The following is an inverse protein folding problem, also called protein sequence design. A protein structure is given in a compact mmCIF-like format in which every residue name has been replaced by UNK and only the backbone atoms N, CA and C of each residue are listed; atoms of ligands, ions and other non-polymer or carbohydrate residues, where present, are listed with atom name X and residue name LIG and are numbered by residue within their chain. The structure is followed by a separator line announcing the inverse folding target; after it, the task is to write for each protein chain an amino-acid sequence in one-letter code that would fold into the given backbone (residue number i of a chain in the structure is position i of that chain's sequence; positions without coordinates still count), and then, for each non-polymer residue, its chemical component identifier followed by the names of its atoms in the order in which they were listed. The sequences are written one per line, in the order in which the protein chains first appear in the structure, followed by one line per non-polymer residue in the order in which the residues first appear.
data_IF_046457291163
#
_entry.id   IF_046457291163
#
_cell.length_a   1.000
_cell.length_b   1.000
_cell.length_c   1.000
_cell.angle_alpha   90.00
_cell.angle_beta   90.00
_cell.angle_gamma   90.00
#
_symmetry.space_group_name_H-M   'P 1'
#
loop_
_entity.id
_entity.type
_entity.pdbx_description
1 polymer ?
#
# COMPACT_ATOMS: atom_id res chain seq x y z
N UNK A 1 6.72 -30.56 2.52
CA UNK A 1 5.82 -29.71 2.26
C UNK A 1 6.04 -29.03 1.24
N UNK A 2 5.48 -28.11 -0.17
CA UNK A 2 5.75 -27.59 -1.06
C UNK A 2 5.50 -25.94 -0.54
N UNK A 3 6.64 -25.27 -0.74
CA UNK A 3 6.82 -23.70 -0.02
C UNK A 3 5.24 -23.29 -1.11
N UNK A 4 4.18 -22.88 0.01
CA UNK A 4 2.87 -22.37 0.14
C UNK A 4 3.36 -20.89 -0.67
N UNK A 5 4.31 -20.14 0.17
CA UNK A 5 4.99 -19.41 -1.18
C UNK A 5 6.20 -19.52 -2.22
N UNK A 6 5.53 -19.30 -3.18
CA UNK A 6 7.04 -19.41 -4.58
C UNK A 6 7.81 -18.02 -3.30
N UNK A 7 9.23 -18.77 -3.96
CA UNK A 7 10.23 -18.05 -3.01
C UNK A 7 9.69 -16.84 -3.27
N UNK A 8 10.10 -15.90 -2.08
CA UNK A 8 9.83 -14.31 -1.90
C UNK A 8 10.92 -13.71 -3.06
N UNK A 9 10.04 -12.87 -4.20
CA UNK A 9 11.02 -11.93 -4.85
C UNK A 9 12.31 -11.26 -4.23
N UNK A 10 12.12 -11.73 -3.11
CA UNK A 10 13.97 -11.14 -2.20
C UNK A 10 14.53 -12.07 -2.78
N UNK A 11 14.72 -12.30 -4.10
CA UNK A 11 15.72 -12.32 -4.58
C UNK A 11 16.47 -10.91 -4.62
N UNK A 12 17.08 -11.14 -3.89
CA UNK A 12 18.46 -9.65 -3.81
C UNK A 12 18.28 -8.75 -4.64
N UNK A 13 17.20 -7.62 -4.46
CA UNK A 13 16.86 -6.66 -5.07
C UNK A 13 18.50 -6.32 -5.54
N UNK A 14 19.17 -6.10 -6.38
CA UNK A 14 20.75 -5.53 -6.56
C UNK A 14 20.80 -4.60 -6.15
N UNK A 15 22.15 -4.12 -5.26
CA UNK A 15 22.41 -2.87 -4.88
C UNK A 15 22.41 -2.19 -5.95
N UNK A 16 22.88 -2.21 -7.31
CA UNK A 16 22.01 -2.09 -9.10
C UNK A 16 20.40 -1.29 -8.85
N UNK A 17 19.84 -1.69 -7.63
CA UNK A 17 18.85 -0.97 -7.89
C UNK A 17 19.04 0.64 -7.37
N UNK A 18 19.96 1.10 -6.80
CA UNK A 18 20.32 2.43 -6.36
C UNK A 18 21.56 3.08 -7.59
N UNK A 19 21.90 2.29 -8.48
CA UNK A 19 22.88 3.16 -9.48
C UNK A 19 21.76 4.38 -9.96
N UNK A 20 22.55 5.31 -10.52
CA UNK A 20 21.65 5.92 -10.77
C UNK A 20 21.51 5.71 -12.48
N UNK A 21 21.01 4.86 -12.98
CA UNK A 21 20.25 4.84 -14.33
C UNK A 21 20.00 5.96 -14.95
N UNK A 22 19.74 6.05 -16.32
CA UNK A 22 19.37 7.04 -17.41
C UNK A 22 17.97 6.71 -16.92
N UNK A 23 17.25 7.75 -16.04
CA UNK A 23 16.02 7.42 -15.47
C UNK A 23 15.52 8.10 -17.12
N UNK A 24 14.76 7.40 -18.08
CA UNK A 24 13.76 7.57 -19.66
C UNK A 24 12.64 8.15 -18.67
N UNK A 25 12.93 9.69 -18.85
CA UNK A 25 11.81 10.29 -18.76
C UNK A 25 10.50 10.06 -19.35
N UNK A 26 9.42 9.30 -17.89
CA UNK A 26 8.16 8.85 -18.00
C UNK A 26 7.55 10.11 -19.07
N UNK A 27 6.87 9.73 -19.85
CA UNK A 27 6.55 10.30 -20.97
C UNK A 27 5.26 11.85 -19.96
N UNK A 28 6.09 12.88 -19.55
CA UNK A 28 4.88 13.65 -19.09
C UNK A 28 4.13 14.00 -20.14
N UNK A 29 2.96 13.59 -20.03
CA UNK A 29 1.49 13.94 -20.26
C UNK A 29 1.32 15.69 -20.95
N UNK A 30 1.92 15.80 -22.26
CA UNK A 30 2.03 16.77 -23.17
C UNK A 30 1.05 17.91 -23.14
N UNK A 31 -0.13 16.97 -22.60
CA UNK A 31 -1.79 17.69 -22.67
C UNK A 31 -1.70 18.46 -20.67
N UNK A 32 -1.58 19.60 -20.67
CA UNK A 32 -1.55 19.56 -19.10
C UNK A 32 -2.87 19.51 -18.35
N UNK A 33 -3.24 18.49 -18.55
CA UNK A 33 -4.35 17.80 -17.73
C UNK A 33 -3.70 17.03 -16.48
N UNK A 34 -3.92 17.42 -15.12
CA UNK A 34 -4.22 16.96 -14.01
C UNK A 34 -4.35 15.28 -13.72
N UNK A 35 -3.74 14.44 -14.01
CA UNK A 35 -4.16 12.80 -13.53
C UNK A 35 -4.78 12.61 -12.21
N UNK A 36 -6.46 12.65 -12.58
CA UNK A 36 -7.33 12.66 -11.11
C UNK A 36 -7.56 10.96 -11.08
N UNK A 37 -7.79 10.68 -10.13
CA UNK A 37 -8.55 9.19 -9.58
C UNK A 37 -9.76 9.02 -10.31
N UNK A 38 -10.36 10.14 -10.57
CA UNK A 38 -11.60 9.96 -11.80
C UNK A 38 -11.57 9.37 -13.01
N UNK A 39 -10.24 9.99 -13.50
CA UNK A 39 -9.97 9.72 -14.75
C UNK A 39 -9.16 7.96 -14.98
N UNK A 40 -8.52 7.85 -13.41
CA UNK A 40 -8.48 6.59 -13.67
C UNK A 40 -9.12 5.45 -13.40
N UNK A 41 -10.50 5.59 -12.48
CA UNK A 41 -11.74 4.74 -12.64
C UNK A 41 -12.02 4.48 -13.89
N UNK A 42 -12.22 5.67 -14.08
CA UNK A 42 -13.32 5.83 -15.37
C UNK A 42 -13.60 4.49 -16.60
N UNK A 43 -12.42 3.78 -16.55
CA UNK A 43 -12.55 2.43 -17.76
C UNK A 43 -13.55 1.41 -16.70
N UNK A 44 -13.20 1.55 -15.30
CA UNK A 44 -14.14 0.49 -15.15
C UNK A 44 -15.46 0.79 -14.00
N UNK A 45 -15.53 2.31 -13.73
CA UNK A 45 -16.68 2.37 -13.26
C UNK A 45 -17.60 1.59 -12.33
N UNK A 46 -18.22 1.14 -13.69
CA UNK A 46 -20.00 0.35 -13.29
C UNK A 46 -19.07 -0.93 -12.99
N UNK A 47 -17.96 -1.46 -12.65
CA UNK A 47 -17.49 -2.59 -12.02
C UNK A 47 -17.52 -1.98 -10.81
N UNK A 48 -16.68 -0.67 -10.27
CA UNK A 48 -16.88 -0.30 -9.28
C UNK A 48 -17.83 0.13 -8.19
N UNK A 49 -19.17 0.33 -8.92
CA UNK A 49 -20.30 -0.09 -8.60
C UNK A 49 -20.81 -1.23 -8.12
N UNK A 50 -20.59 -1.98 -8.95
CA UNK A 50 -21.04 -3.31 -8.68
C UNK A 50 -20.61 -4.04 -7.65
N UNK A 51 -19.03 -3.68 -7.33
CA UNK A 51 -18.14 -3.72 -6.60
C UNK A 51 -19.00 -3.69 -4.89
N UNK A 52 -18.98 -2.29 -4.57
CA UNK A 52 -19.81 -2.04 -3.45
C UNK A 52 -20.94 -2.67 -3.15
N UNK A 53 -21.94 -2.79 -4.49
CA UNK A 53 -23.23 -3.54 -3.81
C UNK A 53 -22.66 -4.86 -3.54
N UNK A 54 -21.51 -4.98 -4.23
CA UNK A 54 -21.30 -6.73 -3.98
C UNK A 54 -20.74 -6.59 -2.47
N UNK A 55 -20.40 -6.32 -1.77
CA UNK A 55 -19.33 -6.17 -0.66
C UNK A 55 -20.59 -6.02 0.18
N UNK A 56 -21.92 -5.00 0.30
CA UNK A 56 -22.44 -4.55 1.06
C UNK A 56 -23.21 -5.56 1.23
N UNK A 57 -23.69 -6.43 0.17
CA UNK A 57 -24.44 -7.71 0.47
C UNK A 57 -24.16 -9.16 1.51
N UNK A 58 -22.74 -8.71 1.20
CA UNK A 58 -21.36 -9.95 1.61
C UNK A 58 -21.46 -9.57 3.32
N UNK A 59 -21.05 -8.77 3.52
CA UNK A 59 -21.50 -8.33 5.42
C UNK A 59 -21.91 -7.55 5.67
N UNK A 60 -23.03 -8.66 6.43
CA UNK A 60 -23.94 -8.18 7.27
C UNK A 60 -23.62 -9.12 8.53
N UNK A 61 -24.03 -8.32 9.43
CA UNK A 61 -23.90 -9.12 10.75
C UNK A 61 -25.61 -9.00 11.95
N UNK A 62 -25.73 -9.93 12.45
CA UNK A 62 -26.40 -10.01 13.33
C UNK A 62 -26.28 -9.44 14.78
N UNK A 63 -27.53 -8.28 14.79
CA UNK A 63 -27.49 -7.88 16.02
C UNK A 63 -26.65 -6.27 16.03
N UNK A 64 -27.28 -5.35 16.74
CA UNK A 64 -27.46 -3.78 16.25
C UNK A 64 -25.69 -3.56 16.31
N UNK A 65 -25.40 -3.61 17.10
CA UNK A 65 -23.99 -3.03 17.39
C UNK A 65 -23.07 -3.45 16.46
N UNK A 66 -23.37 -4.59 15.82
CA UNK A 66 -21.81 -5.07 15.23
C UNK A 66 -22.14 -4.59 13.61
N UNK A 67 -23.24 -4.56 13.54
CA UNK A 67 -24.29 -4.07 12.30
C UNK A 67 -23.41 -2.31 12.03
N UNK A 68 -23.39 -1.79 13.31
CA UNK A 68 -23.56 -0.13 12.76
C UNK A 68 -21.55 -0.20 12.72
N UNK A 69 -21.04 -0.85 13.36
CA UNK A 69 -19.62 -1.00 13.29
C UNK A 69 -18.89 -1.24 12.33
N UNK A 70 -19.63 -2.59 11.75
CA UNK A 70 -19.64 -3.09 9.99
C UNK A 70 -19.88 -1.67 8.98
N UNK A 71 -20.81 -1.27 9.17
CA UNK A 71 -21.18 0.35 8.22
C UNK A 71 -20.80 1.23 8.04
N UNK A 72 -19.87 1.45 9.45
CA UNK A 72 -18.65 2.49 9.71
C UNK A 72 -17.73 2.20 9.63
N UNK A 73 -17.14 0.87 9.05
CA UNK A 73 -15.99 0.36 8.45
C UNK A 73 -15.68 0.39 7.23
N UNK A 74 -16.98 0.19 6.47
CA UNK A 74 -17.14 0.01 5.35
C UNK A 74 -17.39 1.14 4.53
N UNK A 75 -17.95 2.25 5.50
CA UNK A 75 -18.25 3.77 4.63
C UNK A 75 -16.40 4.62 4.90
N UNK A 76 -15.67 3.97 5.06
CA UNK A 76 -14.63 4.49 5.55
C UNK A 76 -13.04 3.89 4.61
N UNK A 77 -13.57 2.83 3.69
CA UNK A 77 -13.00 2.50 2.55
C UNK A 77 -11.70 3.39 2.16
N UNK A 78 -12.01 4.52 2.02
CA UNK A 78 -10.98 5.42 1.24
C UNK A 78 -11.05 5.55 -0.01
N UNK A 79 -9.77 5.94 -0.68
CA UNK A 79 -9.51 6.03 -2.20
C UNK A 79 -10.00 4.65 -2.88
N UNK A 80 -9.73 3.72 -1.86
CA UNK A 80 -10.19 2.10 -2.56
C UNK A 80 -9.17 1.55 -3.94
N UNK A 81 -7.98 1.99 -4.24
CA UNK A 81 -6.88 1.60 -4.92
C UNK A 81 -6.74 -0.25 -5.35
N UNK A 82 -7.23 -0.79 -4.05
CA UNK A 82 -6.33 -2.41 -4.33
C UNK A 82 -7.81 -3.04 -4.88
N UNK A 83 -9.20 -2.45 -5.32
CA UNK A 83 -10.49 -2.84 -5.80
C UNK A 83 -9.86 -2.67 -7.33
N UNK A 84 -9.87 -1.07 -7.29
CA UNK A 84 -9.53 -0.85 -8.58
C UNK A 84 -7.93 -1.17 -9.23
N UNK A 85 -7.13 -2.18 -8.73
CA UNK A 85 -6.30 -2.67 -9.66
C UNK A 85 -6.81 -4.02 -9.59
N UNK A 86 -7.61 -4.61 -8.74
CA UNK A 86 -7.85 -6.12 -8.86
C UNK A 86 -8.72 -5.57 -10.63
N UNK A 87 -9.82 -4.91 -10.30
CA UNK A 87 -10.55 -4.42 -11.78
C UNK A 87 -10.17 -4.36 -12.60
N UNK A 88 -9.07 -3.44 -13.04
CA UNK A 88 -7.98 -2.69 -14.39
C UNK A 88 -7.51 -4.21 -14.73
N UNK A 89 -6.78 -4.92 -13.96
CA UNK A 89 -6.00 -6.16 -14.11
C UNK A 89 -6.86 -6.84 -14.71
N UNK A 90 -8.10 -7.44 -14.30
CA UNK A 90 -8.75 -8.25 -15.00
C UNK A 90 -9.16 -8.11 -16.09
N UNK A 91 -9.69 -6.88 -16.35
CA UNK A 91 -9.91 -6.22 -17.58
C UNK A 91 -9.29 -5.81 -18.67
N UNK A 92 -7.72 -5.78 -18.17
CA UNK A 92 -6.94 -6.13 -19.22
C UNK A 92 -6.08 -7.30 -19.87
N UNK A 93 -6.55 -8.03 -19.08
CA UNK A 93 -5.98 -9.75 -19.03
C UNK A 93 -7.16 -10.45 -19.51
N UNK A 94 -8.40 -10.07 -19.36
CA UNK A 94 -9.43 -10.97 -20.37
C UNK A 94 -9.92 -11.19 -21.44
N UNK A 95 -9.54 -12.28 -21.80
CA UNK A 95 -10.02 -12.84 -23.33
C UNK A 95 -11.44 -12.11 -23.62
N UNK A 96 -12.08 -12.04 -23.09
CA UNK A 96 -13.79 -11.47 -22.96
C UNK A 96 -13.73 -10.47 -22.22
N UNK A 97 -14.83 -9.39 -22.45
CA UNK A 97 -15.24 -8.27 -22.02
C UNK A 97 -16.00 -8.06 -20.40
N UNK A 98 -17.01 -9.58 -20.77
CA UNK A 98 -18.02 -10.18 -19.76
C UNK A 98 -17.26 -10.61 -18.63
N UNK A 99 -16.20 -11.42 -18.73
CA UNK A 99 -15.47 -12.16 -17.56
C UNK A 99 -14.72 -11.34 -16.78
N UNK A 100 -14.37 -10.13 -17.54
CA UNK A 100 -14.04 -9.07 -16.04
C UNK A 100 -14.94 -8.04 -15.17
N UNK A 101 -16.34 -8.79 -15.58
CA UNK A 101 -17.52 -8.24 -14.59
C UNK A 101 -17.78 -9.45 -13.95
N UNK A 102 -17.16 -10.64 -14.06
CA UNK A 102 -17.75 -12.03 -13.05
C UNK A 102 -17.88 -11.73 -11.53
N UNK A 103 -18.14 -12.31 -10.70
CA UNK A 103 -18.53 -12.68 -9.38
C UNK A 103 -17.01 -13.24 -9.26
N UNK A 104 -16.14 -13.54 -9.86
CA UNK A 104 -15.17 -14.26 -9.43
C UNK A 104 -14.34 -12.90 -8.82
N UNK A 105 -13.97 -12.00 -10.30
CA UNK A 105 -13.88 -10.98 -10.07
C UNK A 105 -13.90 -10.16 -8.77
N UNK A 106 -15.05 -9.65 -8.65
CA UNK A 106 -15.89 -9.04 -7.26
C UNK A 106 -14.88 -9.86 -5.60
N UNK A 107 -15.31 -10.95 -5.72
CA UNK A 107 -14.77 -11.86 -4.44
C UNK A 107 -13.39 -11.69 -4.46
N UNK A 108 -12.57 -11.43 -5.79
CA UNK A 108 -10.96 -11.40 -5.45
C UNK A 108 -11.19 -9.89 -5.27
N UNK A 109 -11.09 -8.70 -5.43
CA UNK A 109 -11.17 -7.58 -4.85
C UNK A 109 -11.83 -7.31 -3.27
N UNK A 110 -12.84 -7.65 -3.23
CA UNK A 110 -13.28 -7.94 -1.74
C UNK A 110 -12.42 -8.66 -1.00
N UNK A 111 -11.83 -9.83 -1.28
CA UNK A 111 -10.86 -10.85 -0.21
C UNK A 111 -9.63 -9.71 -0.22
N UNK A 112 -8.79 -9.10 -0.82
CA UNK A 112 -7.80 -8.12 -0.56
C UNK A 112 -8.08 -6.43 -0.06
N UNK A 113 -9.79 -6.29 -0.42
CA UNK A 113 -9.92 -4.95 0.05
C UNK A 113 -10.10 -5.02 2.16
N UNK A 114 -11.06 -6.13 2.39
CA UNK A 114 -11.62 -6.80 3.86
C UNK A 114 -9.78 -7.40 4.31
N UNK A 115 -9.25 -7.29 3.98
CA UNK A 115 -7.83 -7.55 4.62
C UNK A 115 -7.41 -6.36 4.82
N UNK A 116 -7.07 -5.15 3.98
CA UNK A 116 -6.70 -3.87 4.62
C UNK A 116 -7.65 -3.09 5.45
N UNK A 117 -8.38 -3.17 5.48
CA UNK A 117 -10.06 -2.98 6.11
C UNK A 117 -9.75 -3.40 7.57
N UNK A 118 -9.05 -4.67 7.83
CA UNK A 118 -9.00 -5.28 9.02
C UNK A 118 -7.59 -4.57 9.53
N UNK A 119 -6.62 -4.71 8.81
CA UNK A 119 -5.56 -4.46 9.04
C UNK A 119 -5.31 -3.23 9.74
N UNK A 120 -6.03 -2.04 8.82
CA UNK A 120 -5.93 -0.58 9.50
C UNK A 120 -6.94 -0.56 10.69
N UNK A 121 -8.33 -1.30 11.06
CA UNK A 121 -8.39 -1.40 12.17
C UNK A 121 -7.59 -1.83 13.34
N UNK A 122 -6.79 -2.89 13.14
CA UNK A 122 -5.63 -3.40 14.22
C UNK A 122 -4.04 -2.44 14.21
N UNK A 123 -4.49 -1.81 13.26
CA UNK A 123 -3.26 -0.40 12.83
C UNK A 123 -3.95 0.36 14.11
N UNK A 124 -4.91 0.76 13.61
CA UNK A 124 -5.28 2.23 14.78
C UNK A 124 -5.62 1.42 16.36
N UNK A 125 -5.61 0.36 16.63
CA UNK A 125 -5.69 0.10 17.89
C UNK A 125 -4.09 0.11 18.65
N UNK A 126 -3.13 -0.77 17.97
CA UNK A 126 -1.52 -0.70 18.11
C UNK A 126 -1.00 0.56 17.83
N UNK A 127 -1.10 1.70 17.28
CA UNK A 127 -0.72 3.22 16.96
C UNK A 127 -1.59 4.09 17.84
N UNK A 128 -2.44 3.63 18.99
CA UNK A 128 -3.26 3.93 19.82
C UNK A 128 -3.78 5.70 18.78
N UNK A 129 -4.87 5.11 17.78
CA UNK A 129 -4.83 6.44 17.10
C UNK A 129 -6.62 6.77 17.04
N UNK A 130 -6.57 7.96 17.47
CA UNK A 130 -7.79 8.83 17.83
C UNK A 130 -8.69 8.94 16.31
N UNK A 131 -7.92 9.69 15.50
CA UNK A 131 -8.83 9.56 14.37
C UNK A 131 -8.24 8.57 12.89
N UNK A 132 -9.01 8.43 12.39
CA UNK A 132 -8.94 8.54 10.42
C UNK A 132 -9.41 8.77 9.56
N UNK A 133 -8.77 9.04 8.43
CA UNK A 133 -9.22 9.71 7.00
C UNK A 133 -10.11 10.86 7.44
N UNK A 134 -9.98 11.75 9.02
CA UNK A 134 -10.86 12.60 9.33
C UNK A 134 -12.14 12.31 10.03
N UNK A 135 -11.99 10.95 10.04
CA UNK A 135 -13.14 11.03 11.35
C UNK A 135 -13.01 10.09 12.63
N UNK A 136 -13.33 9.87 13.71
CA UNK A 136 -12.89 8.99 14.79
C UNK A 136 -12.61 7.55 14.25
N UNK A 137 -11.34 6.68 14.89
CA UNK A 137 -11.20 5.79 14.52
C UNK A 137 -11.73 4.81 15.15
N UNK A 138 -11.91 3.57 14.52
CA UNK A 138 -13.47 2.33 15.31
C UNK A 138 -12.59 2.30 17.11
N UNK A 139 -11.11 2.67 17.10
CA UNK A 139 -10.59 2.25 18.41
C UNK A 139 -11.23 3.28 19.91
N UNK A 140 -11.08 4.74 19.02
CA UNK A 140 -11.75 5.82 19.68
C UNK A 140 -12.85 5.86 20.08
N UNK A 141 -13.85 5.69 19.32
CA UNK A 141 -15.15 5.22 18.91
C UNK A 141 -15.92 4.10 19.92
N UNK A 142 -15.30 2.67 20.21
CA UNK A 142 -15.89 1.57 20.77
C UNK A 142 -15.10 1.02 21.40
N UNK A 143 -13.72 1.63 21.90
CA UNK A 143 -12.53 1.01 22.60
C UNK A 143 -11.71 0.12 21.62
N UNK A 144 -10.80 -0.18 22.18
CA UNK A 144 -9.71 -1.08 21.75
C UNK A 144 -9.75 -2.48 21.56
N UNK A 145 -10.69 -2.89 22.46
CA UNK A 145 -11.43 -4.49 22.76
C UNK A 145 -12.83 -4.79 21.73
N UNK A 146 -13.51 -4.27 21.19
CA UNK A 146 -14.51 -4.26 20.18
C UNK A 146 -13.89 -3.66 19.14
N UNK A 147 -12.92 -3.40 19.01
CA UNK A 147 -12.06 -2.75 17.30
C UNK A 147 -11.25 -3.68 17.17
N UNK A 148 -10.61 -4.59 18.31
CA UNK A 148 -9.97 -5.98 17.53
C UNK A 148 -11.05 -6.92 17.18
N UNK A 149 -11.60 -6.91 18.02
CA UNK A 149 -12.91 -8.10 17.68
C UNK A 149 -13.69 -7.59 16.09
N UNK A 150 -14.13 -6.34 16.08
CA UNK A 150 -14.39 -5.79 14.89
C UNK A 150 -13.14 -6.56 13.48
N UNK A 151 -12.07 -6.21 13.56
CA UNK A 151 -11.43 -6.14 12.51
C UNK A 151 -10.83 -7.91 11.95
N UNK A 152 -11.15 -8.91 13.35
CA UNK A 152 -11.07 -10.01 13.40
C UNK A 152 -12.39 -10.64 12.97
N UNK A 153 -13.73 -10.17 13.16
CA UNK A 153 -15.10 -10.62 12.52
C UNK A 153 -14.70 -10.22 11.40
N UNK A 154 -14.07 -8.91 10.11
CA UNK A 154 -14.08 -8.93 9.32
C UNK A 154 -13.36 -9.71 8.36
N UNK A 155 -12.21 -10.40 8.96
CA UNK A 155 -10.95 -11.20 8.55
C UNK A 155 -11.57 -12.72 8.74
N UNK A 156 -12.14 -13.15 9.42
CA UNK A 156 -13.25 -14.48 9.96
C UNK A 156 -14.70 -14.55 8.74
N UNK A 157 -15.22 -13.51 8.60
CA UNK A 157 -16.47 -13.42 7.27
C UNK A 157 -15.70 -13.37 6.55
N UNK A 158 -14.77 -12.86 5.49
CA UNK A 158 -13.96 -12.40 4.30
C UNK A 158 -13.37 -13.98 4.31
N UNK A 159 -12.76 -14.74 4.61
CA UNK A 159 -12.20 -16.05 4.43
C UNK A 159 -13.33 -17.16 4.75
N UNK A 160 -14.74 -17.20 5.59
CA UNK A 160 -15.57 -17.62 5.20
C UNK A 160 -16.55 -17.68 3.84
N UNK A 161 -16.44 -15.74 3.36
CA UNK A 161 -17.28 -15.99 2.02
C UNK A 161 -16.46 -16.63 0.96
N UNK A 162 -15.00 -16.74 0.86
CA UNK A 162 -14.01 -16.85 0.14
C UNK A 162 -14.09 -18.75 0.06
N UNK A 163 -13.87 -19.37 1.12
CA UNK A 163 -14.01 -20.82 1.22
C UNK A 163 -15.11 -21.13 0.85
N UNK A 164 -16.09 -20.97 0.89
CA UNK A 164 -17.59 -21.26 0.85
C UNK A 164 -18.06 -20.78 -0.66
N UNK A 165 -17.67 -19.63 -1.47
CA UNK A 165 -17.84 -19.74 -2.92
C UNK A 165 -16.99 -20.58 -3.73
N UNK A 166 -16.31 -21.79 -3.33
CA UNK A 166 -15.16 -23.14 -3.50
C UNK A 166 -14.09 -22.34 -4.14
N UNK A 167 -13.80 -21.05 -4.45
CA UNK A 167 -12.89 -20.22 -4.83
C UNK A 167 -11.41 -20.44 -4.17
N UNK A 168 -11.16 -21.89 -3.98
CA UNK A 168 -9.73 -21.57 -3.04
C UNK A 168 -8.48 -21.31 -3.51
N UNK A 169 -8.16 -21.12 -4.88
CA UNK A 169 -7.16 -20.55 -5.07
C UNK A 169 -6.90 -19.30 -5.16
N UNK A 170 -7.92 -18.62 -5.44
CA UNK A 170 -7.92 -16.86 -4.83
C UNK A 170 -7.78 -16.82 -3.39
N UNK A 171 -8.65 -17.26 -2.84
CA UNK A 171 -7.97 -17.37 -1.13
C UNK A 171 -6.59 -17.60 -1.01
N UNK A 172 -6.29 -19.31 -1.23
CA UNK A 172 -4.71 -19.23 -1.12
C UNK A 172 -3.93 -18.14 -1.45
N UNK A 173 -4.23 -17.77 -2.54
CA UNK A 173 -3.35 -16.28 -3.15
C UNK A 173 -3.00 -15.08 -2.54
N UNK A 174 -4.36 -15.00 -1.90
CA UNK A 174 -4.54 -13.82 -0.97
C UNK A 174 -4.26 -13.83 0.32
N UNK A 175 -4.47 -15.32 1.17
CA UNK A 175 -4.13 -15.64 2.51
C UNK A 175 -2.40 -15.16 2.63
N UNK A 176 -1.35 -15.39 2.16
CA UNK A 176 -0.26 -15.26 1.96
C UNK A 176 0.02 -13.88 2.26
N UNK A 177 -0.22 -12.62 1.77
CA UNK A 177 -0.33 -11.92 2.23
C UNK A 177 -0.84 -11.24 3.90
N UNK A 178 -1.50 -11.62 4.13
CA UNK A 178 -1.94 -11.57 5.57
C UNK A 178 -0.87 -11.75 6.26
N UNK A 179 0.02 -13.06 6.20
CA UNK A 179 0.87 -13.77 7.02
C UNK A 179 1.88 -12.65 7.00
N UNK A 180 2.26 -12.03 5.74
CA UNK A 180 3.45 -11.02 5.41
C UNK A 180 3.34 -10.03 5.99
N UNK A 181 2.11 -8.83 5.77
CA UNK A 181 1.33 -8.22 6.45
C UNK A 181 1.87 -7.88 8.45
N UNK A 182 1.79 -9.05 8.67
CA UNK A 182 2.12 -9.08 10.66
C UNK A 182 3.31 -9.14 10.55
N UNK A 183 4.39 -10.25 9.95
CA UNK A 183 5.53 -10.27 9.81
C UNK A 183 6.09 -8.85 10.07
N UNK A 184 5.78 -8.36 8.43
CA UNK A 184 5.99 -6.40 8.46
C UNK A 184 5.99 -5.81 9.64
N UNK A 185 4.78 -5.70 10.49
CA UNK A 185 4.79 -5.05 11.91
C UNK A 185 5.75 -5.63 12.68
N UNK A 186 6.01 -6.60 13.12
CA UNK A 186 6.60 -7.06 13.91
C UNK A 186 8.10 -6.92 13.54
N UNK A 187 8.27 -7.10 12.44
CA UNK A 187 9.86 -6.17 12.05
C UNK A 187 10.05 -5.35 11.96
N UNK A 188 9.35 -4.09 12.01
CA UNK A 188 8.95 -2.97 12.51
C UNK A 188 9.19 -2.15 13.23
N UNK A 189 8.93 -3.20 14.18
CA UNK A 189 8.77 -2.88 15.89
C UNK A 189 10.02 -3.36 16.53
N UNK A 190 10.24 -4.74 16.16
CA UNK A 190 11.92 -4.88 16.51
C UNK A 190 13.01 -4.07 15.93
N UNK A 191 13.15 -3.72 14.80
CA UNK A 191 13.89 -2.40 14.33
C UNK A 191 13.96 -0.96 15.10
N UNK A 192 12.50 -0.90 15.59
CA UNK A 192 12.55 0.81 16.47
C UNK A 192 13.18 0.00 17.91
N UNK A 193 12.91 -0.77 18.77
CA UNK A 193 13.34 -1.18 19.75
C UNK A 193 14.92 -1.35 19.63
N UNK A 194 15.05 -2.46 18.86
CA UNK A 194 16.97 -2.60 18.57
C UNK A 194 17.72 -1.38 18.03
N UNK A 195 17.67 -0.36 17.84
CA UNK A 195 17.63 0.65 16.61
C UNK A 195 18.43 0.30 15.58
N UNK A 196 18.00 -0.77 14.88
CA UNK A 196 19.15 -1.73 13.87
C UNK A 196 18.13 -1.31 12.42
N UNK A 197 17.56 -0.14 12.19
CA UNK A 197 17.12 -0.03 10.81
C UNK A 197 18.18 0.47 9.73
N UNK A 198 17.93 -0.93 8.93
CA UNK A 198 18.50 -0.85 7.68
C UNK A 198 18.54 -0.67 6.20
N UNK A 199 18.72 -0.03 5.64
CA UNK A 199 18.37 -0.07 3.89
C UNK A 199 17.50 -1.35 3.82
N UNK A 200 18.19 -2.43 3.86
CA UNK A 200 17.52 -3.78 3.28
C UNK A 200 16.62 -4.43 4.45
N UNK A 201 16.18 -3.36 5.82
CA UNK A 201 15.15 -3.71 6.71
C UNK A 201 13.87 -2.74 6.58
N UNK A 202 14.59 -1.55 5.82
CA UNK A 202 13.30 -0.38 5.59
C UNK A 202 12.64 -1.31 4.42
N UNK A 203 13.38 -1.69 3.34
CA UNK A 203 13.13 -2.29 1.80
C UNK A 203 11.81 -3.49 2.52
N UNK A 204 12.14 -4.69 3.42
CA UNK A 204 11.71 -5.70 3.68
C UNK A 204 10.44 -5.18 4.30
N UNK A 205 10.17 -4.38 5.66
CA UNK A 205 9.32 -3.76 5.89
C UNK A 205 7.76 -3.19 4.95
N UNK A 206 8.15 -2.46 4.11
CA UNK A 206 7.37 -1.81 3.34
C UNK A 206 6.72 -2.93 2.12
N UNK A 207 7.75 -3.62 1.79
CA UNK A 207 7.26 -4.65 0.75
C UNK A 207 6.11 -5.61 1.47
N UNK A 208 6.74 -5.79 3.01
CA UNK A 208 5.38 -6.69 3.65
C UNK A 208 4.08 -5.85 4.28
N UNK A 209 4.60 -4.83 4.43
CA UNK A 209 3.02 -4.35 5.22
C UNK A 209 2.12 -3.44 4.19
N UNK A 210 2.70 -3.04 3.09
CA UNK A 210 2.44 -2.71 1.49
C UNK A 210 2.40 -3.03 0.32
N UNK A 211 3.41 -3.40 -0.02
CA UNK A 211 3.79 -3.83 -1.58
C UNK A 211 3.19 -4.92 -1.62
N UNK A 212 3.22 -6.17 -0.57
CA UNK A 212 2.94 -7.37 -1.22
C UNK A 212 1.12 -7.56 -1.52
N UNK A 213 0.86 -6.74 -0.41
CA UNK A 213 -0.99 -6.90 -0.67
C UNK A 213 -1.18 -6.23 -2.33
N UNK A 214 -0.35 -5.10 -2.32
CA UNK A 214 -0.88 -4.37 -3.63
C UNK A 214 -0.34 -5.16 -5.10
N UNK A 215 0.67 -6.12 -4.56
CA UNK A 215 1.16 -7.06 -5.51
C UNK A 215 0.46 -8.44 -5.50
N UNK A 216 -0.62 -8.75 -4.67
CA UNK A 216 -1.80 -9.66 -4.51
C UNK A 216 -2.94 -9.20 -5.20
N UNK A 217 -3.49 -7.52 -5.46
CA UNK A 217 -4.17 -7.27 -5.86
C UNK A 217 -4.24 -7.01 -6.92
N UNK A 218 -3.13 -6.72 -7.77
CA UNK A 218 -2.96 -6.41 -9.19
C UNK A 218 -3.12 -8.34 -9.63
N UNK A 219 -2.56 -9.04 -9.41
CA UNK A 219 -2.22 -10.21 -9.96
C UNK A 219 -3.69 -11.55 -9.23
N UNK A 220 -4.25 -11.18 -8.48
CA UNK A 220 -5.91 -11.76 -7.95
C UNK A 220 -6.92 -10.74 -8.97
N UNK A 221 -6.44 -10.26 -9.83
CA UNK A 221 -7.28 -9.60 -10.77
C UNK A 221 -7.22 -10.40 -11.85
N UNK A 222 -6.28 -10.37 -12.62
CA UNK A 222 -5.26 -11.64 -13.54
C UNK A 222 -5.77 -12.89 -13.16
N UNK A 223 -6.04 -13.48 -12.04
CA UNK A 223 -6.02 -14.78 -11.61
C UNK A 223 -7.66 -15.46 -11.91
N UNK A 224 -8.24 -14.05 -11.38
CA UNK A 224 -9.86 -14.03 -11.63
C UNK A 224 -10.54 -14.20 -12.98
N UNK A 225 -9.62 -13.75 -13.66
CA UNK A 225 -10.19 -14.01 -15.54
C UNK A 225 -9.23 -15.40 -15.74
N UNK A 226 -8.54 -16.50 -15.42
CA UNK A 226 -7.88 -17.33 -15.81
C UNK A 226 -6.88 -17.23 -16.72
N UNK A 227 -6.23 -16.07 -16.42
CA UNK A 227 -5.27 -15.34 -17.17
C UNK A 227 -3.31 -16.18 -16.77
N UNK A 228 -2.83 -16.20 -17.92
CA UNK A 228 -1.72 -17.27 -17.56
C UNK A 228 -1.05 -16.82 -16.51
N UNK A 229 0.04 -18.11 -16.07
CA UNK A 229 0.72 -18.27 -14.90
C UNK A 229 1.68 -16.77 -15.20
N UNK A 230 2.04 -16.81 -16.48
CA UNK A 230 3.27 -15.39 -16.78
C UNK A 230 2.14 -14.21 -16.75
N UNK A 231 1.29 -14.05 -16.62
CA UNK A 231 0.56 -12.62 -16.87
C UNK A 231 0.13 -12.43 -15.61
N UNK A 232 -0.31 -13.20 -14.20
CA UNK A 232 -0.34 -13.63 -13.17
C UNK A 232 0.95 -12.86 -12.50
N UNK A 233 1.87 -13.72 -12.85
CA UNK A 233 3.26 -12.79 -12.32
C UNK A 233 3.95 -11.78 -12.50
N UNK A 234 3.54 -11.16 -13.97
CA UNK A 234 4.15 -9.91 -14.29
C UNK A 234 2.97 -9.12 -13.31
N UNK A 235 1.93 -9.40 -13.70
CA UNK A 235 0.79 -8.45 -12.87
C UNK A 235 1.10 -8.59 -11.38
N UNK A 236 1.79 -9.51 -11.02
CA UNK A 236 2.49 -9.71 -9.13
C UNK A 236 3.34 -8.09 -8.72
N UNK A 237 4.40 -8.77 -9.94
CA UNK A 237 5.85 -7.81 -9.81
C UNK A 237 5.38 -6.05 -10.17
N UNK A 238 4.36 -5.85 -11.16
CA UNK A 238 3.95 -4.73 -11.67
C UNK A 238 3.05 -3.98 -9.90
N UNK A 239 2.20 -4.76 -9.24
CA UNK A 239 1.61 -4.21 -8.17
C UNK A 239 2.63 -4.02 -7.45
N UNK A 240 3.92 -4.77 -6.75
CA UNK A 240 4.59 -4.64 -5.88
C UNK A 240 5.60 -3.81 -6.32
N UNK A 241 5.82 -3.16 -7.24
CA UNK A 241 6.27 -1.77 -7.73
C UNK A 241 5.85 -0.56 -7.47
N UNK A 242 4.38 -1.00 -7.79
CA UNK A 242 3.55 0.45 -7.66
C UNK A 242 3.17 0.57 -6.12
N UNK A 243 3.55 -0.52 -5.25
CA UNK A 243 3.34 -0.55 -3.94
C UNK A 243 4.49 -0.61 -3.00
N UNK A 244 5.56 -0.39 -3.40
CA UNK A 244 7.19 0.25 -3.13
C UNK A 244 6.90 1.59 -2.94
N UNK A 245 6.73 2.13 -4.63
CA UNK A 245 6.97 3.74 -5.07
C UNK A 245 5.47 4.32 -3.79
N UNK A 246 5.07 3.71 -3.93
CA UNK A 246 3.56 4.05 -3.00
C UNK A 246 3.88 4.33 -1.60
N UNK A 247 4.59 3.24 -0.74
CA UNK A 247 4.84 3.85 0.40
C UNK A 247 6.38 5.04 0.56
N UNK A 248 7.07 4.54 -0.42
CA UNK A 248 8.24 5.54 -0.41
C UNK A 248 7.52 6.97 -0.53
N UNK A 249 6.56 7.39 -1.68
CA UNK A 249 6.17 8.48 -1.49
C UNK A 249 5.58 9.00 -0.49
N UNK A 250 4.43 7.97 0.43
CA UNK A 250 4.12 8.15 1.55
C UNK A 250 5.50 9.01 2.68
N UNK A 251 6.52 8.32 2.46
CA UNK A 251 7.45 8.87 3.45
C UNK A 251 7.46 10.05 3.27
N UNK A 252 7.87 10.79 1.83
CA UNK A 252 8.43 11.62 1.33
C UNK A 252 7.68 12.73 1.90
N UNK A 253 6.16 12.42 1.38
CA UNK A 253 4.84 13.30 1.89
C UNK A 253 4.86 14.16 3.71
N UNK A 254 5.26 13.00 3.83
CA UNK A 254 5.01 13.14 5.68
C UNK A 254 6.28 14.08 5.93
N UNK A 255 7.47 14.18 5.46
CA UNK A 255 8.23 15.35 5.37
C UNK A 255 8.03 16.81 4.85
N UNK A 256 6.90 16.64 3.84
CA UNK A 256 6.42 17.53 2.69
C UNK A 256 5.37 18.17 3.14
N UNK A 257 4.46 17.41 4.10
CA UNK A 257 2.74 18.30 4.10
C UNK A 257 3.54 19.68 5.29
N UNK A 258 2.83 20.74 4.53
CA UNK A 258 2.58 21.64 5.26
C UNK A 258 1.35 21.82 6.09
N UNK A 259 0.84 22.58 7.14
CA UNK A 259 -0.14 22.79 8.03
C UNK A 259 -1.55 23.17 7.14
N UNK A 260 -1.54 23.24 6.07
CA UNK A 260 -2.83 23.01 5.26
C UNK A 260 -3.35 21.58 5.23
N UNK A 261 -3.16 20.82 4.98
CA UNK A 261 -3.28 19.57 4.74
C UNK A 261 -4.55 19.03 6.05
N UNK A 262 -4.41 19.39 7.41
CA UNK A 262 -5.04 19.14 8.63
C UNK A 262 -4.35 17.90 9.35
N UNK A 263 -3.57 17.56 8.77
CA UNK A 263 -2.07 16.60 9.82
C UNK A 263 -1.04 17.13 10.32
N UNK A 264 -0.79 17.27 11.13
CA UNK A 264 0.78 17.41 11.11
C UNK A 264 1.76 16.83 10.76
N UNK A 265 2.64 17.71 10.34
CA UNK A 265 3.75 17.13 8.93
C UNK A 265 4.89 16.45 10.32
N UNK A 266 5.92 15.54 9.55
CA UNK A 266 6.63 15.00 10.50
C UNK A 266 6.33 13.62 11.77
N UNK A 267 5.21 13.10 11.21
CA UNK A 267 4.48 12.50 12.14
C UNK A 267 5.61 10.63 12.40
N UNK A 268 6.42 10.83 11.37
CA UNK A 268 7.33 9.34 11.49
C UNK A 268 7.87 9.84 12.06
N UNK A 269 8.84 10.88 11.95
CA UNK A 269 10.14 11.71 13.11
C UNK A 269 9.48 11.56 14.81
N UNK A 270 8.33 12.11 14.69
CA UNK A 270 7.84 12.00 16.22
C UNK A 270 7.41 10.91 16.78
N UNK A 271 7.20 9.97 15.93
CA UNK A 271 6.93 8.35 16.46
C UNK A 271 8.67 7.56 16.58
N UNK A 272 9.37 8.33 15.89
CA UNK A 272 10.77 7.36 16.15
C UNK A 272 11.08 6.49 15.12
N UNK A 273 10.40 7.18 13.90
CA UNK A 273 10.66 5.90 12.56
C UNK A 273 11.47 6.85 11.80
N UNK A 274 12.56 5.66 11.28
CA UNK A 274 13.83 5.82 10.36
C UNK A 274 12.85 5.13 9.64
N UNK A 275 12.17 6.51 8.49
CA UNK A 275 12.06 6.11 6.77
C UNK A 275 13.47 6.20 5.53
N UNK A 276 13.33 6.14 4.90
CA UNK A 276 14.11 6.13 3.62
C UNK A 276 15.21 7.47 3.50
N UNK A 277 13.72 9.16 3.86
CA UNK A 277 14.62 10.12 3.44
C UNK A 277 16.00 10.44 4.54
N UNK A 278 15.59 10.02 5.93
CA UNK A 278 16.42 10.38 7.02
C UNK A 278 17.47 8.75 7.03
N UNK A 279 17.07 7.84 6.64
CA UNK A 279 17.92 6.52 6.41
C UNK A 279 19.09 7.18 5.32
N UNK A 280 18.58 7.60 4.60
CA UNK A 280 19.51 8.04 3.36
C UNK A 280 20.79 9.26 3.76
N UNK A 281 20.42 10.11 4.86
CA UNK A 281 21.35 10.64 5.74
C UNK A 281 22.24 10.29 6.66
N UNK A 282 21.52 8.97 7.39
CA UNK A 282 22.36 8.39 7.90
C UNK A 282 23.62 7.53 7.84
N UNK A 283 23.06 7.18 6.21
CA UNK A 283 24.04 6.23 5.93
C UNK A 283 25.34 6.56 5.67
N UNK A 284 25.33 8.05 5.26
CA UNK A 284 26.84 9.20 4.95
C UNK A 284 27.60 9.59 5.80
N UNK A 285 26.19 9.78 6.88
CA UNK A 285 26.87 10.15 8.40
C UNK A 285 27.72 9.81 8.82
N UNK A 286 29.26 10.38 9.65
CA UNK A 286 30.36 9.74 9.88
C UNK A 286 29.18 9.19 11.59
N UNK A 287 30.35 8.55 12.54
CA UNK A 287 30.01 7.67 13.37
C UNK A 287 28.96 8.79 14.86
N UNK A 288 29.70 9.60 14.78
CA UNK A 288 29.72 10.94 15.60
C UNK A 288 28.35 11.50 15.11
N UNK A 289 27.94 12.63 14.18
CA UNK A 289 26.91 12.77 13.26
C UNK A 289 25.34 11.73 13.34
N UNK A 290 25.84 10.40 13.13
CA UNK A 290 25.14 9.19 13.11
C UNK A 290 24.26 9.35 14.62
N UNK A 291 24.89 9.37 15.49
CA UNK A 291 24.73 9.22 16.80
C UNK A 291 24.37 10.81 17.32
N UNK A 292 24.74 11.70 17.13
CA UNK A 292 23.57 12.92 17.08
C UNK A 292 22.34 12.91 16.39
N UNK A 293 22.22 12.33 15.57
CA UNK A 293 20.51 12.61 14.59
C UNK A 293 19.80 11.43 15.21
N UNK A 294 20.39 10.22 15.67
CA UNK A 294 19.68 9.27 16.52
C UNK A 294 19.41 9.75 17.90
N UNK A 295 20.53 10.33 18.22
CA UNK A 295 19.80 11.25 19.78
C UNK A 295 18.54 12.03 20.07
N UNK A 296 18.79 12.91 18.25
CA UNK A 296 17.56 14.15 18.17
C UNK A 296 16.34 13.28 17.90
N UNK A 297 16.43 12.34 17.14
CA UNK A 297 15.71 11.43 17.12
C UNK A 297 14.76 11.10 18.19
N UNK A 298 15.08 10.30 19.31
CA UNK A 298 14.80 10.04 20.04
C UNK A 298 14.03 10.89 21.02
N UNK A 299 14.29 12.30 20.59
CA UNK A 299 13.61 13.23 21.51
C UNK A 299 12.08 13.93 20.83
N UNK A 300 12.11 13.58 19.30
CA UNK A 300 11.02 13.81 18.57
C UNK A 300 9.89 13.94 19.46
N UNK A 301 9.71 13.19 19.65
CA UNK A 301 8.01 12.90 20.60
C UNK A 301 7.58 14.03 21.38
N UNK A 302 8.57 14.69 22.09
CA UNK A 302 8.09 15.69 23.03
C UNK A 302 8.79 17.32 22.53
N UNK A 303 9.56 16.96 21.59
CA UNK A 303 10.71 18.22 21.06
C UNK A 303 10.86 18.42 19.86
N UNK A 304 10.00 19.65 19.37
CA UNK A 304 9.77 20.55 18.05
C UNK A 304 10.63 21.12 17.74
N UNK A 305 11.85 21.21 18.30
CA UNK A 305 13.57 21.86 17.72
C UNK A 305 14.22 20.33 17.00
N UNK A 306 14.27 19.28 17.82
CA UNK A 306 14.22 17.73 17.47
C UNK A 306 13.70 17.58 16.17
N UNK A 307 12.68 17.70 15.98
CA UNK A 307 11.89 17.33 14.41
C UNK A 307 11.96 18.88 13.60
N UNK A 308 12.01 19.63 13.73
CA UNK A 308 12.60 20.81 12.79
C UNK A 308 13.90 20.63 12.31
N UNK A 309 15.05 20.21 13.04
CA UNK A 309 16.08 20.04 13.18
C UNK A 309 16.33 18.85 12.05
N UNK A 310 15.62 17.88 12.37
CA UNK A 310 16.13 16.73 11.27
C UNK A 310 15.25 16.49 10.27
N UNK A 311 13.98 17.24 9.97
CA UNK A 311 13.19 17.98 9.04
C UNK A 311 14.58 18.48 8.02
N UNK A 312 14.90 19.68 8.35
CA UNK A 312 15.54 20.83 7.94
C UNK A 312 17.40 19.84 7.39
N UNK A 313 17.56 18.96 8.03
CA UNK A 313 18.66 18.03 7.81
C UNK A 313 18.84 17.08 6.48
N UNK A 314 17.69 16.24 6.56
CA UNK A 314 16.79 15.48 5.42
C UNK A 314 16.76 16.31 4.18
N UNK A 315 16.41 17.48 4.08
CA UNK A 315 16.00 18.46 2.95
C UNK A 315 17.29 18.98 2.58
N UNK A 316 18.08 19.22 3.82
CA UNK A 316 19.65 20.24 2.75
C UNK A 316 20.48 18.77 2.54
N UNK A 317 20.48 17.72 3.47
CA UNK A 317 21.51 16.60 3.29
C UNK A 317 21.19 15.71 1.81
N UNK A 318 20.10 16.03 1.41
CA UNK A 318 19.49 15.19 0.03
C UNK A 318 18.68 13.66 -0.13
N UNK A 319 17.86 14.06 1.51
CA UNK A 319 17.61 12.51 1.83
C UNK A 319 16.34 12.44 1.13
N UNK A 320 15.65 13.52 0.76
CA UNK A 320 14.09 13.63 -0.15
C UNK A 320 14.71 13.36 -1.39
N UNK A 321 15.41 13.63 -2.19
CA UNK A 321 16.31 13.88 -3.09
C UNK A 321 16.56 11.88 -3.49
N UNK A 322 17.15 11.72 -2.98
CA UNK A 322 17.66 10.24 -3.00
C UNK A 322 16.10 9.30 -2.72
N UNK A 323 15.37 9.66 -1.67
CA UNK A 323 13.90 8.58 -1.67
C UNK A 323 13.00 9.04 -3.08
N UNK A 324 13.35 10.07 -3.87
CA UNK A 324 12.52 10.37 -4.57
C UNK A 324 13.23 9.70 -5.80
N UNK A 325 14.33 9.60 -6.12
CA UNK A 325 15.16 8.61 -7.26
C UNK A 325 14.60 7.38 -6.59
N UNK A 326 14.46 7.03 -5.78
CA UNK A 326 14.14 5.26 -5.62
C UNK A 326 13.36 5.03 -5.75
N UNK A 327 11.85 5.80 -5.34
CA UNK A 327 10.26 5.53 -5.82
C UNK A 327 10.32 6.35 -7.66
N UNK A 328 10.96 6.50 -8.01
CA UNK A 328 10.88 6.40 -9.40
C UNK A 328 10.97 5.69 -10.24
N UNK A 329 12.52 5.03 -9.53
CA UNK A 329 13.23 4.32 -10.23
C UNK A 329 11.54 2.68 -10.31
N UNK A 330 11.17 3.00 -9.55
CA UNK A 330 10.15 1.49 -8.96
C UNK A 330 8.68 1.56 -10.20
N UNK A 331 8.58 2.95 -10.34
CA UNK A 331 7.38 3.70 -11.44
C UNK A 331 8.00 3.47 -12.63
N UNK A 332 9.59 3.48 -12.96
CA UNK A 332 9.69 3.24 -14.62
C UNK A 332 9.47 2.10 -14.58
N UNK A 333 9.68 0.71 -13.90
CA UNK A 333 9.98 -0.10 -13.86
C UNK A 333 8.69 -1.10 -13.77
N UNK A 334 7.73 -0.73 -13.11
CA UNK A 334 5.65 -0.78 -13.14
C UNK A 334 5.88 -0.22 -14.31
N UNK A 335 5.76 0.82 -14.74
CA UNK A 335 5.52 1.03 -16.47
C UNK A 335 6.01 0.34 -17.65
N UNK A 336 7.17 0.10 -17.33
CA UNK A 336 8.36 -0.92 -18.26
C UNK A 336 7.14 -2.33 -18.31
N UNK A 337 6.63 -2.90 -17.16
CA UNK A 337 5.70 -4.21 -16.93
C UNK A 337 4.72 -3.84 -18.13
N UNK A 338 4.04 -3.22 -18.08
CA UNK A 338 3.02 -2.62 -18.85
C UNK A 338 3.20 -2.55 -20.46
N UNK A 339 4.20 -2.52 -21.19
CA UNK A 339 4.71 -3.30 -22.46
C UNK A 339 4.48 -3.88 -22.73
N UNK A 340 4.36 -5.21 -21.76
CA UNK A 340 3.95 -6.36 -22.15
C UNK A 340 2.35 -6.74 -23.06
N UNK A 341 1.94 -5.32 -22.30
CA UNK A 341 0.19 -5.36 -23.07
C UNK A 341 -0.17 -4.60 -24.09
N UNK A 342 -1.27 -5.11 -24.90
CA UNK A 342 -1.71 -4.04 -25.92
C UNK A 342 -1.99 -2.88 -25.54
N UNK A 343 -2.52 -2.14 -26.16
CA UNK A 343 -2.66 -0.66 -25.88
C UNK A 343 -4.33 -0.47 -25.18
N UNK A 344 -4.68 -0.07 -24.67
CA UNK A 344 -5.76 -0.51 -24.05
C UNK A 344 -6.29 1.21 -22.77
N UNK A 345 -7.48 1.37 -23.02
CA UNK A 345 -7.87 1.89 -21.63
C UNK A 345 -7.70 1.77 -20.52
N UNK A 346 -7.61 0.12 -20.21
CA UNK A 346 -7.29 -0.27 -18.80
C UNK A 346 -5.49 0.14 -18.67
N UNK A 347 -4.93 -0.62 -19.93
CA UNK A 347 -3.17 -0.08 -19.55
C UNK A 347 -3.32 1.47 -19.10
N UNK A 348 -3.84 2.28 -19.75
CA UNK A 348 -3.80 3.46 -19.77
C UNK A 348 -4.04 4.20 -18.68
N UNK A 349 -4.72 3.97 -17.85
CA UNK A 349 -5.05 3.64 -16.36
C UNK A 349 -3.99 3.44 -15.49
N UNK A 350 -3.83 2.42 -15.94
CA UNK A 350 -2.78 1.57 -14.55
C UNK A 350 -1.58 2.67 -15.10
N UNK A 351 -0.92 3.17 -16.13
CA UNK A 351 0.01 3.81 -16.41
C UNK A 351 -0.57 5.42 -15.89
N UNK A 352 -1.36 5.59 -15.51
CA UNK A 352 -2.00 6.97 -15.24
C UNK A 352 -1.75 7.14 -13.68
N UNK A 353 -2.27 5.47 -12.96
CA UNK A 353 -2.57 5.40 -11.48
C UNK A 353 -0.32 5.12 -11.16
N UNK A 354 0.50 4.76 -11.90
CA UNK A 354 1.76 4.99 -11.61
C UNK A 354 2.12 6.79 -11.83
N UNK A 355 1.82 7.45 -12.39
CA UNK A 355 2.15 8.80 -12.38
C UNK A 355 1.28 9.53 -11.16
N UNK A 356 0.25 9.26 -11.13
CA UNK A 356 -0.74 9.59 -10.11
C UNK A 356 0.24 9.51 -8.66
N UNK A 357 1.03 8.31 -8.27
CA UNK A 357 1.49 7.90 -7.11
C UNK A 357 2.98 8.85 -7.22
N UNK A 358 3.40 9.13 -8.50
CA UNK A 358 4.73 9.93 -8.40
C UNK A 358 4.43 11.17 -8.34
N UNK A 359 3.53 11.51 -8.42
CA UNK A 359 2.93 13.30 -8.87
C UNK A 359 2.43 13.27 -8.13
N UNK A 360 1.60 12.58 -6.68
CA UNK A 360 0.65 13.27 -5.41
C UNK A 360 1.31 14.27 -4.89
N UNK A 361 0.89 14.96 -4.27
CA UNK A 361 1.15 16.00 -3.08
C UNK A 361 0.36 15.79 -1.69
N UNK A 362 -0.79 14.35 -2.03
CA UNK A 362 -1.21 14.18 -0.45
C UNK A 362 -2.12 12.84 -0.73
#
# INVERSE_FOLDING_TARGET
MPKICGDPVCGAFPEQAFAPGRVASVAANRLGFMITLDTIRKPVTAELEAFDEFVDRQFTAEGELLSDMLRYALSSRGKGIRPLLVLLSAAMNSPVAEAAKGRRVHLAAMLVEMIHVASLIHDDVIDEADMRRGKPSANARWQSQKAVILGDYILARNLSIGLTSGQFDLVTHVCGSMAALCEGEVLQSECAEKHTMTRQAYLDIIYKKTACLIGVSASAGAMAVGASQQKVALMRRFGEAVGMAFQIQDDILDYTRTAHTGKPANNDLREGKITLPLLAVLDKAPAERRTELLGRLACCHDDEESVEYLQRTVENEGGLTFAAEVMRSYIARAVEMLSEYEASDYRTALANLCAYIAERDR
#
